data_IF_353431747981
#
_entry.id   IF_353431747981
#
_cell.length_a   1.000
_cell.length_b   1.000
_cell.length_c   1.000
_cell.angle_alpha   90.00
_cell.angle_beta   90.00
_cell.angle_gamma   90.00
#
_symmetry.space_group_name_H-M   'P 1'
#
loop_
_entity.id
_entity.type
_entity.pdbx_description
1 polymer ?
#
# COMPACT_ATOMS: atom_id res chain seq x y z
N UNK A 1 7.25 -4.53 66.68
CA UNK A 1 8.54 -4.92 65.34
C UNK A 1 8.16 -5.65 64.56
N UNK A 2 7.75 -4.90 63.49
CA UNK A 2 7.07 -5.72 62.03
C UNK A 2 7.95 -5.68 60.93
N UNK A 3 8.31 -6.77 61.24
CA UNK A 3 9.65 -7.32 60.10
C UNK A 3 9.59 -6.88 58.70
N UNK A 4 9.58 -5.97 57.92
CA UNK A 4 9.75 -5.27 56.56
C UNK A 4 9.96 -6.55 55.51
N UNK A 5 9.20 -7.18 54.93
CA UNK A 5 9.45 -8.48 53.87
C UNK A 5 9.33 -7.27 52.53
N UNK A 6 11.12 -6.89 52.18
CA UNK A 6 11.01 -6.64 50.88
C UNK A 6 10.61 -8.13 49.84
N UNK A 7 9.67 -7.72 49.14
CA UNK A 7 9.80 -8.11 47.95
C UNK A 7 10.06 -7.67 47.04
N UNK A 8 11.27 -8.26 46.41
CA UNK A 8 12.04 -8.22 45.34
C UNK A 8 10.80 -8.14 44.17
N UNK A 9 10.61 -7.04 43.57
CA UNK A 9 10.00 -7.38 42.51
C UNK A 9 10.73 -7.89 40.94
N UNK A 10 9.91 -9.48 40.41
CA UNK A 10 11.07 -9.32 39.75
C UNK A 10 11.18 -8.81 38.03
N UNK A 11 12.21 -8.66 37.80
CA UNK A 11 12.49 -7.38 36.72
C UNK A 11 12.78 -8.84 35.65
N UNK A 12 11.59 -8.56 35.09
CA UNK A 12 11.03 -9.11 33.74
C UNK A 12 11.70 -8.56 32.37
N UNK A 13 12.78 -8.72 31.68
CA UNK A 13 13.06 -8.54 30.10
C UNK A 13 13.87 -7.39 30.48
N UNK A 14 15.22 -7.10 30.40
CA UNK A 14 15.96 -6.06 30.00
C UNK A 14 16.47 -6.28 28.57
N UNK A 15 15.46 -6.44 27.81
CA UNK A 15 16.10 -6.47 26.25
C UNK A 15 15.23 -4.99 25.66
N UNK A 16 16.04 -4.37 24.86
CA UNK A 16 15.59 -3.12 24.69
C UNK A 16 15.06 -3.37 23.09
N UNK A 17 13.19 -3.34 23.37
CA UNK A 17 12.09 -3.33 22.19
C UNK A 17 12.83 -2.50 20.96
N UNK A 18 13.44 -3.53 20.53
CA UNK A 18 14.20 -2.98 18.82
C UNK A 18 13.01 -3.43 18.04
N UNK A 19 12.32 -2.74 17.16
CA UNK A 19 11.34 -2.76 16.48
C UNK A 19 11.94 -3.40 15.11
N UNK A 20 10.82 -4.37 14.81
CA UNK A 20 11.73 -5.26 13.68
C UNK A 20 11.62 -4.52 12.58
N UNK A 21 10.94 -3.32 12.30
CA UNK A 21 10.97 -2.49 11.00
C UNK A 21 12.14 -1.37 11.25
N UNK A 22 13.06 -1.39 12.41
CA UNK A 22 14.41 -0.44 12.27
C UNK A 22 15.58 -1.17 11.18
N UNK A 23 15.22 -2.50 11.21
CA UNK A 23 16.40 -3.00 10.52
C UNK A 23 16.62 -2.74 8.74
N UNK A 24 14.56 -2.24 8.67
CA UNK A 24 14.74 -2.24 7.45
C UNK A 24 14.14 -0.35 6.90
N UNK A 25 14.10 0.19 8.32
CA UNK A 25 14.03 1.82 8.04
C UNK A 25 14.73 3.06 7.07
N UNK A 26 15.80 1.80 6.39
CA UNK A 26 16.66 2.66 5.29
C UNK A 26 15.82 2.65 3.65
N UNK A 27 14.87 1.63 4.00
CA UNK A 27 13.83 1.94 2.78
C UNK A 27 12.80 2.48 3.16
N UNK A 28 12.40 3.26 3.89
CA UNK A 28 10.90 4.07 4.09
C UNK A 28 11.04 4.96 2.80
N UNK A 29 11.81 5.78 2.67
CA UNK A 29 11.69 6.53 1.49
C UNK A 29 11.47 6.04 0.19
N UNK A 30 11.55 4.69 0.43
CA UNK A 30 11.51 4.27 -1.48
C UNK A 30 10.20 3.38 -1.35
N UNK A 31 9.66 3.24 0.11
CA UNK A 31 8.34 2.72 0.36
C UNK A 31 7.40 3.11 0.02
N UNK A 32 7.79 4.59 0.83
CA UNK A 32 6.45 6.08 0.62
C UNK A 32 6.81 6.03 -0.54
N UNK A 33 7.49 6.15 -1.76
CA UNK A 33 7.24 6.46 -3.18
C UNK A 33 6.14 5.47 -4.04
N UNK A 34 6.54 4.03 -3.53
CA UNK A 34 5.72 2.82 -3.99
C UNK A 34 4.35 3.00 -3.01
N UNK A 35 3.63 3.59 -2.46
CA UNK A 35 2.71 3.87 -1.46
C UNK A 35 1.82 4.70 -2.14
N UNK A 36 2.81 6.24 -1.95
CA UNK A 36 1.67 7.36 -2.49
C UNK A 36 1.78 7.56 -4.02
N UNK A 37 3.08 6.74 -5.11
CA UNK A 37 2.92 7.45 -6.22
C UNK A 37 2.18 6.34 -7.14
N UNK A 38 2.95 5.22 -6.70
CA UNK A 38 2.59 3.98 -7.17
C UNK A 38 1.44 3.41 -7.12
N UNK A 39 0.80 4.03 -5.72
CA UNK A 39 -0.37 3.10 -5.15
C UNK A 39 -0.35 1.80 -5.03
N UNK A 40 0.96 1.03 -4.32
CA UNK A 40 1.30 -0.25 -4.27
C UNK A 40 0.25 -0.45 -2.40
N UNK A 41 -0.69 -1.31 -2.25
CA UNK A 41 -0.62 -2.18 -1.17
C UNK A 41 0.23 -2.57 -0.12
N UNK A 42 0.28 -2.48 1.04
CA UNK A 42 1.34 -2.97 1.74
C UNK A 42 2.93 -4.25 1.60
N UNK A 43 1.13 -5.29 1.32
CA UNK A 43 1.72 -6.92 0.38
C UNK A 43 2.62 -6.46 -0.36
N UNK A 44 1.83 -5.64 -1.85
CA UNK A 44 2.98 -5.63 -2.53
C UNK A 44 4.07 -4.92 -2.65
N UNK A 45 4.17 -3.76 -1.70
CA UNK A 45 5.67 -3.23 -1.40
C UNK A 45 6.38 -4.27 -0.76
N UNK A 46 5.86 -5.37 0.40
CA UNK A 46 6.51 -6.17 1.59
C UNK A 46 7.22 -7.28 0.44
N UNK A 47 6.22 -8.02 -0.66
CA UNK A 47 6.83 -8.49 -1.93
C UNK A 47 8.02 -7.77 -2.73
N UNK A 48 8.08 -6.50 -3.40
CA UNK A 48 8.88 -5.94 -3.55
C UNK A 48 10.26 -5.74 -2.69
N UNK A 49 9.88 -5.54 -1.55
CA UNK A 49 11.53 -5.27 -0.75
C UNK A 49 11.71 -6.43 -0.22
N UNK A 50 11.04 -7.97 -0.12
CA UNK A 50 10.97 -8.84 0.56
C UNK A 50 10.86 -8.54 1.99
N UNK A 51 9.94 -7.93 2.41
CA UNK A 51 9.58 -8.04 4.06
C UNK A 51 8.56 -8.14 4.60
N UNK A 52 8.07 -8.62 5.65
CA UNK A 52 6.62 -8.39 5.88
C UNK A 52 5.72 -7.10 5.92
N UNK A 53 4.50 -7.81 5.34
CA UNK A 53 4.07 -6.80 5.08
C UNK A 53 3.33 -5.96 6.67
N UNK A 54 3.45 -7.00 7.65
CA UNK A 54 2.86 -6.45 8.94
C UNK A 54 4.37 -5.15 9.81
N UNK A 55 5.12 -5.52 9.49
CA UNK A 55 6.72 -4.64 9.37
C UNK A 55 6.57 -3.40 8.97
N UNK A 56 6.04 -3.56 7.28
CA UNK A 56 5.78 -2.34 6.64
C UNK A 56 5.44 -1.56 7.26
N UNK A 57 3.49 -2.17 7.46
CA UNK A 57 2.89 -1.30 8.24
C UNK A 57 2.42 -0.67 9.22
N UNK A 58 3.72 -1.07 10.13
CA UNK A 58 3.71 -0.53 11.29
C UNK A 58 4.94 0.67 11.28
N UNK A 59 5.98 0.31 10.32
CA UNK A 59 6.41 1.41 10.31
C UNK A 59 6.19 2.62 9.63
N UNK A 60 5.41 2.44 8.63
CA UNK A 60 4.11 3.67 8.45
C UNK A 60 3.37 4.23 9.40
N UNK A 61 2.79 3.63 10.06
CA UNK A 61 2.48 4.07 11.26
C UNK A 61 3.24 4.56 12.20
N UNK A 62 4.60 3.95 12.41
CA UNK A 62 5.24 4.48 13.61
C UNK A 62 6.14 6.06 13.09
N UNK A 63 6.01 5.81 12.00
CA UNK A 63 6.24 7.22 11.13
C UNK A 63 5.52 8.82 10.76
N UNK A 64 4.32 7.92 11.26
CA UNK A 64 3.62 9.13 11.08
C UNK A 64 2.92 9.41 9.70
N UNK A 65 2.62 8.30 8.47
CA UNK A 65 2.25 8.22 7.47
C UNK A 65 0.84 8.31 7.53
N UNK A 66 0.10 9.13 6.16
CA UNK A 66 -1.48 9.43 6.29
C UNK A 66 -1.75 7.72 5.20
N UNK A 67 -2.44 7.17 5.95
CA UNK A 67 -3.02 5.99 5.52
C UNK A 67 -4.14 5.80 4.53
N UNK A 68 -3.89 5.90 3.44
CA UNK A 68 -4.82 5.38 2.73
C UNK A 68 -6.02 4.51 2.84
N UNK A 69 -7.67 4.45 2.84
CA UNK A 69 -8.33 3.50 3.29
C UNK A 69 -8.19 2.57 1.59
N UNK A 70 -8.79 1.36 1.61
CA UNK A 70 -8.49 0.46 0.43
C UNK A 70 -9.11 1.32 -0.84
N UNK A 71 -10.35 1.50 -0.39
CA UNK A 71 -11.42 2.49 -1.04
C UNK A 71 -10.66 3.92 -1.82
N UNK A 72 -10.01 4.53 -1.30
CA UNK A 72 -9.32 6.03 -1.73
C UNK A 72 -8.22 5.29 -2.10
N UNK A 73 -7.35 4.68 -1.96
CA UNK A 73 -6.11 3.90 -2.79
C UNK A 73 -7.01 3.37 -4.29
N UNK A 74 -8.54 2.79 -3.69
CA UNK A 74 -9.09 2.38 -5.46
C UNK A 74 -9.41 3.12 -6.17
N UNK A 75 -10.06 3.89 -5.38
CA UNK A 75 -10.47 5.20 -6.42
C UNK A 75 -9.13 6.53 -7.42
N UNK A 76 -7.96 6.55 -6.32
CA UNK A 76 -6.87 7.15 -7.22
C UNK A 76 -6.02 6.62 -7.97
N UNK A 77 -6.09 4.89 -7.80
CA UNK A 77 -5.39 3.95 -9.05
C UNK A 77 -6.23 4.23 -10.22
N UNK A 78 -7.60 4.04 -9.82
CA UNK A 78 -8.67 4.11 -11.50
C UNK A 78 -8.47 5.04 -11.37
N UNK A 79 -8.08 6.75 -11.35
CA UNK A 79 -8.05 7.60 -11.70
C UNK A 79 -6.68 7.78 -12.42
N UNK A 80 -5.96 7.14 -12.27
CA UNK A 80 -4.65 7.38 -12.24
C UNK A 80 -4.27 6.18 -13.59
N UNK A 81 -5.25 5.34 -13.76
CA UNK A 81 -5.09 4.27 -14.67
C UNK A 81 -5.97 4.79 -15.98
N UNK A 82 -7.30 5.41 -16.15
CA UNK A 82 -7.81 6.17 -16.78
C UNK A 82 -7.24 6.46 -18.06
N UNK A 83 -6.32 7.46 -18.45
CA UNK A 83 -5.70 7.40 -19.70
C UNK A 83 -5.27 6.24 -20.34
N UNK A 84 -4.63 5.76 -19.59
CA UNK A 84 -3.69 4.54 -20.11
C UNK A 84 -5.16 3.48 -21.09
N UNK A 85 -5.90 3.07 -20.51
CA UNK A 85 -7.07 2.17 -20.33
C UNK A 85 -8.35 3.23 -21.36
N UNK A 86 -8.37 4.42 -21.47
CA UNK A 86 -9.21 5.24 -22.59
C UNK A 86 -8.89 4.96 -23.50
N UNK A 87 -7.01 5.25 -23.68
CA UNK A 87 -6.02 5.18 -25.26
C UNK A 87 -6.11 3.76 -25.69
N UNK A 88 -6.06 2.56 -25.24
CA UNK A 88 -5.60 1.49 -25.44
C UNK A 88 -7.03 1.13 -26.21
N UNK A 89 -8.25 1.08 -25.20
CA UNK A 89 -9.56 0.68 -25.54
C UNK A 89 -10.05 1.94 -26.77
N UNK A 90 -10.12 3.10 -27.13
CA UNK A 90 -11.19 3.93 -28.05
C UNK A 90 -10.20 5.24 -28.88
N UNK A 91 -8.70 5.06 -28.48
CA UNK A 91 -7.64 5.47 -29.64
C UNK A 91 -7.12 4.33 -30.79
N UNK A 92 -6.03 3.12 -29.74
CA UNK A 92 -6.08 2.20 -30.66
C UNK A 92 -6.89 1.07 -30.73
N UNK A 93 -8.18 1.02 -30.52
CA UNK A 93 -9.41 0.60 -31.24
C UNK A 93 -8.83 -1.32 -29.84
N UNK A 94 -8.19 -1.83 -29.14
CA UNK A 94 -8.26 -2.97 -28.21
C UNK A 94 -9.61 -3.40 -27.69
N UNK A 95 -9.64 -4.69 -27.57
CA UNK A 95 -10.84 -5.33 -27.18
C UNK A 95 -10.00 -5.45 -25.78
N UNK A 96 -11.06 -5.63 -24.83
CA UNK A 96 -10.67 -5.86 -23.21
C UNK A 96 -9.47 -6.78 -22.94
N UNK A 97 -10.15 -8.02 -23.75
CA UNK A 97 -9.50 -9.69 -23.45
C UNK A 97 -7.78 -9.40 -23.99
N UNK A 98 -8.19 -8.42 -25.33
CA UNK A 98 -6.04 -7.97 -25.35
C UNK A 98 -5.71 -7.26 -24.55
N UNK A 99 -6.56 -6.30 -23.91
CA UNK A 99 -5.86 -5.44 -22.64
C UNK A 99 -5.52 -6.10 -21.70
N UNK A 100 -6.59 -6.98 -21.62
CA UNK A 100 -5.74 -7.96 -20.55
C UNK A 100 -4.68 -9.03 -20.80
N UNK A 101 -4.76 -9.99 -21.97
CA UNK A 101 -3.24 -10.44 -22.40
C UNK A 101 -2.25 -9.93 -22.06
N UNK A 102 -2.02 -8.32 -22.58
CA UNK A 102 -1.01 -7.66 -23.01
C UNK A 102 -0.77 -6.87 -21.66
N UNK A 103 -1.25 -6.59 -20.89
CA UNK A 103 -1.15 -5.13 -20.07
C UNK A 103 -2.29 -5.82 -18.46
N UNK A 104 -2.54 -7.41 -18.35
CA UNK A 104 -2.82 -7.64 -16.93
C UNK A 104 -3.91 -7.23 -16.34
N UNK A 105 -4.86 -6.29 -17.38
CA UNK A 105 -6.01 -5.44 -16.90
C UNK A 105 -6.84 -6.41 -17.16
N UNK A 106 -8.19 -6.66 -16.37
CA UNK A 106 -9.42 -7.67 -16.28
C UNK A 106 -9.75 -6.08 -16.93
N UNK A 107 -11.21 -6.96 -17.52
CA UNK A 107 -12.32 -6.23 -18.11
C UNK A 107 -13.01 -5.51 -17.44
N UNK A 108 -13.47 -6.46 -16.50
CA UNK A 108 -13.98 -5.72 -15.55
C UNK A 108 -13.68 -4.21 -14.71
N UNK A 109 -11.94 -3.87 -14.69
CA UNK A 109 -11.34 -3.26 -14.23
C UNK A 109 -11.52 -1.78 -15.25
N UNK A 110 -11.20 -2.72 -16.53
CA UNK A 110 -11.02 -1.39 -17.54
C UNK A 110 -12.76 -0.80 -17.77
N UNK A 111 -13.50 -1.79 -17.44
CA UNK A 111 -14.74 -1.15 -17.64
C UNK A 111 -15.33 -0.02 -16.44
N UNK A 112 -14.65 -0.56 -15.20
CA UNK A 112 -15.12 0.30 -13.85
C UNK A 112 -14.50 1.50 -14.19
N UNK A 113 -12.87 1.44 -14.41
CA UNK A 113 -12.06 2.70 -14.84
C UNK A 113 -12.44 3.87 -15.37
N UNK A 114 -13.31 3.06 -16.63
CA UNK A 114 -13.76 4.19 -17.65
C UNK A 114 -15.35 4.72 -17.23
N UNK A 115 -16.01 3.85 -16.57
CA UNK A 115 -17.62 4.40 -16.29
C UNK A 115 -17.44 5.30 -15.71
N UNK A 116 -16.17 5.13 -14.40
CA UNK A 116 -16.01 6.05 -13.29
C UNK A 116 -15.08 7.62 -13.74
N UNK A 117 -14.58 7.46 -15.03
CA UNK A 117 -14.24 8.70 -15.30
C UNK A 117 -14.05 8.93 -16.65
N UNK A 118 -15.08 8.23 -16.96
CA UNK A 118 -15.59 9.34 -18.69
C UNK A 118 -16.37 10.28 -18.36
N UNK A 119 -17.33 10.13 -17.13
CA UNK A 119 -18.02 11.18 -16.68
C UNK A 119 -17.13 12.55 -16.42
N UNK A 120 -16.18 12.96 -15.96
CA UNK A 120 -15.41 13.53 -15.53
C UNK A 120 -14.48 14.45 -16.91
N UNK A 121 -15.06 13.80 -18.39
CA UNK A 121 -14.53 14.82 -19.57
C UNK A 121 -15.75 15.17 -19.81
N UNK A 122 -17.11 14.99 -19.72
CA UNK A 122 -17.83 15.65 -20.38
C UNK A 122 -18.48 17.20 -19.13
N UNK A 123 -17.80 17.17 -18.72
CA UNK A 123 -18.08 18.49 -17.77
C UNK A 123 -16.69 19.80 -18.92
#
# INVERSE_FOLDING_TARGET
MFDSLSFDKPKWGGETFTHKWENIEHLYPSMLKMYNEDLLSFEQIAEATKTDWWTVKNMFKAKGADLLSTKERGIKRRARDFEKIYNLHYVDGLAFTKIYKEHGLSPTYCKQVLRENMNTMKK
#
